data_IF_955550959660
#
_entry.id   IF_955550959660
#
_cell.length_a   1.000
_cell.length_b   1.000
_cell.length_c   1.000
_cell.angle_alpha   90.00
_cell.angle_beta   90.00
_cell.angle_gamma   90.00
#
_symmetry.space_group_name_H-M   'P 1'
#
loop_
_entity.id
_entity.type
_entity.pdbx_description
1 polymer ?
#
# COMPACT_ATOMS: atom_id res chain seq x y z
N UNK A 1 3.45 -4.64 29.65
CA UNK A 1 3.86 -4.52 28.41
C UNK A 1 4.20 -3.14 27.83
N UNK A 2 5.70 -2.67 27.74
CA UNK A 2 5.40 -1.20 27.04
C UNK A 2 5.28 -1.07 25.60
N UNK A 3 4.23 -0.28 25.13
CA UNK A 3 4.18 -0.02 23.72
C UNK A 3 5.45 1.00 23.34
N UNK A 4 5.86 0.33 22.40
CA UNK A 4 6.84 1.18 22.05
C UNK A 4 6.38 2.19 20.93
N UNK A 5 6.32 3.39 21.20
CA UNK A 5 6.10 4.29 19.92
C UNK A 5 6.76 4.50 18.86
N UNK A 6 6.47 3.31 17.85
CA UNK A 6 6.82 3.67 16.16
C UNK A 6 6.89 4.85 15.57
N UNK A 7 7.97 5.63 15.24
CA UNK A 7 7.93 6.51 14.73
C UNK A 7 7.63 6.54 13.30
N UNK A 8 6.79 6.56 13.04
CA UNK A 8 5.80 6.47 11.53
C UNK A 8 6.42 7.35 10.16
N UNK A 9 7.53 8.29 10.53
CA UNK A 9 7.83 8.99 9.61
C UNK A 9 9.28 8.33 8.84
N UNK A 10 10.05 7.57 9.82
CA UNK A 10 11.05 6.75 9.29
C UNK A 10 10.42 5.54 9.26
N UNK A 11 9.61 4.76 9.57
CA UNK A 11 9.28 3.49 9.25
C UNK A 11 9.20 3.13 7.67
N UNK A 12 9.95 2.19 7.21
CA UNK A 12 9.82 1.53 5.93
C UNK A 12 9.21 -0.18 6.51
N UNK A 13 8.45 -0.30 5.45
CA UNK A 13 8.08 -1.78 5.44
C UNK A 13 9.06 -3.25 5.34
N UNK A 14 8.98 -3.65 5.98
CA UNK A 14 9.98 -5.18 5.93
C UNK A 14 9.87 -5.47 4.02
N UNK A 15 10.93 -6.38 3.76
CA UNK A 15 10.87 -6.75 2.31
C UNK A 15 9.72 -7.57 2.36
N UNK A 16 9.50 -8.43 2.80
CA UNK A 16 8.45 -9.73 2.75
C UNK A 16 6.85 -8.91 2.88
N UNK A 17 6.80 -7.62 3.62
CA UNK A 17 5.63 -6.57 2.89
C UNK A 17 5.64 -6.60 1.57
N UNK A 18 6.34 -5.87 1.01
CA UNK A 18 6.31 -5.06 -0.11
C UNK A 18 5.93 -6.45 -1.78
N UNK A 19 6.24 -7.84 -0.83
CA UNK A 19 6.19 -8.97 -2.29
C UNK A 19 4.49 -9.26 -1.89
N UNK A 20 4.07 -9.02 -0.79
CA UNK A 20 2.29 -9.30 -0.63
C UNK A 20 1.27 -8.69 -1.16
N UNK A 21 1.57 -7.34 -0.89
CA UNK A 21 1.23 -5.94 -1.99
C UNK A 21 2.23 -5.16 -2.87
N UNK A 22 2.50 -4.87 -3.72
CA UNK A 22 3.32 -4.51 -4.63
C UNK A 22 2.43 -3.60 -4.91
N UNK A 23 2.77 -1.85 -4.34
CA UNK A 23 2.61 -0.47 -4.63
C UNK A 23 3.43 0.41 -4.52
N UNK A 24 3.24 0.85 -5.21
CA UNK A 24 4.54 2.37 -5.04
C UNK A 24 4.29 3.73 -5.84
N UNK A 25 4.96 4.31 -5.52
CA UNK A 25 4.35 6.10 -5.73
C UNK A 25 5.00 6.47 -7.09
N UNK A 26 4.72 6.79 -8.21
CA UNK A 26 4.72 6.73 -9.13
C UNK A 26 5.47 8.52 -9.43
N UNK A 27 4.90 9.34 -8.74
CA UNK A 27 5.39 10.52 -8.60
C UNK A 27 4.03 11.67 -8.71
N UNK A 28 3.73 12.90 -9.51
CA UNK A 28 2.22 13.77 -9.72
C UNK A 28 2.20 13.63 -11.07
N UNK A 29 0.89 14.07 -10.53
CA UNK A 29 0.38 13.90 -12.26
C UNK A 29 0.37 15.94 -12.35
N UNK A 30 -0.14 16.39 -13.26
CA UNK A 30 -0.43 17.59 -13.93
C UNK A 30 -1.17 18.43 -12.84
N UNK A 31 -1.78 17.91 -11.90
CA UNK A 31 -2.77 18.62 -10.54
C UNK A 31 -2.15 18.93 -9.24
N UNK A 32 -0.68 18.17 -9.26
CA UNK A 32 -0.67 17.64 -8.40
C UNK A 32 -0.77 16.45 -7.24
N UNK A 33 -1.31 15.61 -7.92
CA UNK A 33 -2.33 14.57 -7.39
C UNK A 33 -1.05 13.46 -7.02
N UNK A 34 -0.87 13.01 -5.78
CA UNK A 34 -0.20 11.63 -5.76
C UNK A 34 -0.49 10.44 -6.74
N UNK A 35 0.33 9.94 -7.53
CA UNK A 35 -0.13 9.20 -8.40
C UNK A 35 0.70 7.57 -7.92
N UNK A 36 -0.17 6.60 -7.42
CA UNK A 36 0.24 5.39 -6.81
C UNK A 36 -0.07 4.07 -8.39
N UNK A 37 0.57 3.50 -8.18
CA UNK A 37 0.49 2.13 -9.24
C UNK A 37 0.47 1.20 -8.05
N UNK A 38 -0.52 -0.16 -8.40
CA UNK A 38 -0.32 -0.87 -7.89
C UNK A 38 -0.07 -2.15 -8.61
N UNK A 39 0.70 -3.15 -8.87
CA UNK A 39 0.99 -4.01 -9.58
C UNK A 39 -0.05 -5.82 -9.44
N UNK A 40 -1.49 -5.65 -9.50
CA UNK A 40 -2.26 -6.57 -9.31
C UNK A 40 -1.99 -8.06 -9.33
N UNK A 41 -0.93 -7.92 -10.64
CA UNK A 41 -0.29 -9.66 -11.37
C UNK A 41 0.46 -9.81 -10.37
N UNK A 42 1.30 -8.79 -9.13
CA UNK A 42 2.45 -9.79 -8.73
C UNK A 42 1.44 -9.80 -6.98
N UNK A 43 0.36 -9.62 -6.64
CA UNK A 43 -0.64 -9.49 -5.70
C UNK A 43 -0.74 -10.95 -4.86
N UNK A 44 -0.29 -11.12 -4.01
CA UNK A 44 -0.45 -12.58 -3.23
C UNK A 44 -1.69 -12.38 -1.82
N UNK A 45 -2.90 -12.23 -2.59
CA UNK A 45 -4.13 -12.29 -2.33
C UNK A 45 -4.01 -13.21 -1.50
N UNK A 46 -3.55 -14.60 -1.54
CA UNK A 46 -3.77 -15.71 -0.27
C UNK A 46 -2.91 -15.29 0.93
N UNK A 47 -2.29 -14.70 0.90
CA UNK A 47 -1.13 -14.34 2.67
C UNK A 47 -2.41 -12.87 2.77
N UNK A 48 -2.96 -12.42 2.38
CA UNK A 48 -3.81 -11.24 3.00
C UNK A 48 -5.03 -11.73 3.68
N UNK A 49 -5.29 -13.12 2.80
CA UNK A 49 -6.79 -13.41 3.16
C UNK A 49 -6.90 -14.56 3.96
N UNK A 50 -5.81 -15.71 4.36
CA UNK A 50 -5.76 -16.90 5.13
C UNK A 50 -5.76 -16.39 6.21
N UNK A 51 -6.89 -17.41 7.19
CA UNK A 51 -7.21 -17.19 8.66
C UNK A 51 -6.01 -17.80 8.84
N UNK A 52 -5.65 -17.31 9.81
CA UNK A 52 -4.24 -17.01 10.96
C UNK A 52 -3.94 -16.03 11.55
N UNK A 53 -3.32 -15.89 12.91
CA UNK A 53 -2.74 -15.09 13.69
C UNK A 53 -1.73 -14.49 13.02
N UNK A 54 -0.71 -15.12 11.90
CA UNK A 54 0.30 -14.11 11.62
C UNK A 54 -0.31 -13.77 10.48
N UNK A 55 -0.93 -14.07 9.71
CA UNK A 55 -1.96 -13.43 8.58
C UNK A 55 -2.59 -12.03 8.57
N UNK A 56 -3.61 -11.80 10.05
CA UNK A 56 -3.94 -10.37 10.26
C UNK A 56 -3.11 -9.32 10.36
N UNK A 57 -1.99 -10.36 11.58
CA UNK A 57 -0.44 -9.34 12.30
C UNK A 57 -0.28 -8.53 10.61
N UNK A 58 0.22 -9.76 9.43
CA UNK A 58 0.58 -9.58 8.27
C UNK A 58 -0.53 -8.08 7.75
N UNK A 59 -1.41 -8.36 7.78
CA UNK A 59 -2.38 -7.48 6.62
C UNK A 59 -2.61 -6.35 7.68
N UNK A 60 -2.43 -6.21 9.35
CA UNK A 60 -2.50 -4.71 9.73
C UNK A 60 -1.22 -4.28 9.18
N UNK A 61 -0.29 -4.64 9.23
CA UNK A 61 0.96 -4.19 9.29
C UNK A 61 1.52 -3.49 7.93
N UNK A 62 0.84 -4.18 6.62
CA UNK A 62 0.42 -3.36 5.60
C UNK A 62 -0.63 -2.49 5.28
N UNK A 63 -2.03 -2.25 6.23
CA UNK A 63 -2.78 -1.30 6.05
C UNK A 63 -1.90 -0.13 6.41
N UNK A 64 -1.45 -0.57 7.66
CA UNK A 64 -0.86 0.89 8.32
C UNK A 64 0.12 1.72 7.61
N UNK A 65 1.01 0.53 6.72
CA UNK A 65 1.79 1.40 5.86
C UNK A 65 1.55 2.31 4.64
N UNK A 66 0.54 1.41 3.98
CA UNK A 66 -0.28 1.92 2.83
C UNK A 66 -0.66 3.07 3.08
N UNK A 67 -1.53 3.31 4.51
CA UNK A 67 -1.86 4.84 4.90
C UNK A 67 -1.70 5.57 5.00
N UNK A 68 -0.11 5.23 6.04
CA UNK A 68 1.28 6.54 5.89
C UNK A 68 1.33 6.88 4.55
N UNK A 69 2.23 5.62 4.16
CA UNK A 69 2.82 6.19 2.71
C UNK A 69 1.70 6.80 1.86
N UNK A 70 0.44 6.72 2.07
CA UNK A 70 -0.60 7.90 1.26
C UNK A 70 -0.30 9.24 1.74
N UNK A 71 -0.92 9.21 3.24
CA UNK A 71 -0.94 10.63 3.97
C UNK A 71 0.40 11.51 3.94
N UNK A 72 1.91 10.47 3.80
CA UNK A 72 3.03 11.69 3.20
C UNK A 72 2.56 12.11 1.92
N UNK A 73 2.06 10.89 0.76
CA UNK A 73 2.16 11.70 -0.53
C UNK A 73 1.37 13.29 -0.72
N UNK A 74 0.33 12.79 0.15
CA UNK A 74 -1.07 14.35 0.53
C UNK A 74 0.01 15.24 0.65
N UNK A 75 0.64 15.21 1.62
CA UNK A 75 1.74 16.06 2.85
C UNK A 75 2.55 16.76 1.66
N UNK A 76 2.88 16.00 0.64
CA UNK A 76 4.19 16.37 0.04
C UNK A 76 3.50 17.11 -1.37
N UNK A 77 2.24 16.64 -1.91
CA UNK A 77 1.51 17.18 -2.56
C UNK A 77 0.91 18.88 -2.52
N UNK A 78 0.82 18.87 -0.87
CA UNK A 78 0.08 19.95 -0.74
C UNK A 78 1.21 21.21 -0.36
N UNK A 79 1.59 22.08 -1.32
CA UNK A 79 2.51 23.14 -1.45
C UNK A 79 1.77 24.81 -0.95
N UNK A 80 0.71 24.50 0.01
CA UNK A 80 0.29 25.73 0.58
C UNK A 80 -0.60 27.04 -0.18
N UNK A 81 -0.02 26.36 -1.54
CA UNK A 81 -1.45 27.37 -2.11
C UNK A 81 -2.70 26.78 -3.04
N UNK A 82 -3.01 25.44 -2.53
CA UNK A 82 -3.77 24.09 -3.37
C UNK A 82 -3.67 22.92 -2.30
N UNK A 83 -4.47 22.58 -2.39
CA UNK A 83 -5.37 21.69 -1.31
C UNK A 83 -5.48 20.49 -1.85
N UNK A 84 -4.61 19.60 -2.01
CA UNK A 84 -4.85 18.36 -3.02
C UNK A 84 -5.63 17.29 -1.95
N UNK A 85 -6.60 16.86 -2.39
CA UNK A 85 -7.41 15.63 -1.84
C UNK A 85 -7.75 14.80 -2.50
N UNK A 86 -7.31 14.69 -3.48
CA UNK A 86 -7.46 12.82 -4.74
C UNK A 86 -5.82 12.60 -4.49
N UNK A 87 -5.61 11.40 -5.17
CA UNK A 87 -5.05 10.30 -5.38
C UNK A 87 -5.31 10.05 -7.09
N UNK A 88 -4.56 9.38 -7.67
CA UNK A 88 -4.55 9.11 -8.99
C UNK A 88 -4.22 7.44 -8.44
N UNK A 89 -5.05 6.68 -8.95
CA UNK A 89 -4.27 5.05 -8.72
C UNK A 89 -4.16 4.55 -10.29
N UNK A 90 -3.06 3.71 -10.28
CA UNK A 90 -3.18 3.32 -11.33
C UNK A 90 -2.83 1.77 -10.85
N UNK A 91 -4.00 0.58 -11.79
CA UNK A 91 -4.20 -0.65 -11.36
C UNK A 91 -3.15 -1.33 -12.85
N UNK A 92 -2.09 -1.77 -12.38
CA UNK A 92 -1.56 -2.47 -13.35
C UNK A 92 -1.90 -4.16 -13.51
N UNK A 93 -2.39 -4.83 -14.40
CA UNK A 93 -3.26 -6.03 -14.54
C UNK A 93 -2.25 -6.84 -15.01
N UNK A 94 -1.13 -6.42 -15.95
CA UNK A 94 -0.27 -7.68 -16.16
C UNK A 94 0.20 -8.44 -15.18
N UNK A 95 -0.12 -9.72 -16.10
CA UNK A 95 -0.29 -11.01 -14.97
C UNK A 95 -0.92 -11.60 -13.95
N UNK A 96 -1.74 -10.42 -13.82
CA UNK A 96 -3.13 -10.94 -13.25
C UNK A 96 -3.72 -11.58 -13.40
N UNK A 97 -4.15 -12.91 -12.68
CA UNK A 97 -5.00 -13.85 -12.84
C UNK A 97 -6.15 -14.40 -11.90
N UNK A 98 -7.41 -15.00 -11.88
CA UNK A 98 -8.49 -15.32 -11.26
C UNK A 98 -8.00 -16.28 -10.36
N UNK A 99 -6.67 -17.30 -10.26
CA UNK A 99 -6.35 -18.56 -9.74
C UNK A 99 -5.49 -17.34 -8.24
N UNK A 100 -5.34 -16.18 -8.72
CA UNK A 100 -4.53 -15.57 -6.95
C UNK A 100 -5.96 -15.17 -6.29
N UNK A 101 -7.15 -14.87 -6.95
CA UNK A 101 -8.44 -14.55 -6.06
C UNK A 101 -9.05 -15.37 -5.74
N UNK A 102 -9.09 -16.80 -6.46
CA UNK A 102 -9.63 -18.07 -6.16
C UNK A 102 -8.98 -18.76 -5.14
N UNK A 103 -9.24 -18.77 -3.69
CA UNK A 103 -8.56 -20.05 -2.70
C UNK A 103 -10.00 -21.17 -2.72
N UNK A 104 -10.44 -21.36 -4.39
CA UNK A 104 -11.27 -22.49 -4.11
C UNK A 104 -9.92 -23.82 -4.09
N UNK A 105 -10.19 -24.79 -3.19
CA UNK A 105 -9.24 -25.92 -3.33
C UNK A 105 -9.23 -26.74 -4.82
#
# INVERSE_FOLDING_TARGET
>A
MKAKMINLTTWDAPSELKAVFPYYLAGFDYDQRPVWVLEAGKLDFRRVVEPGEESLATAKRYLFQAIFNIIRSFLEADSGDKEVRKALVILDMEGFSLKQVNSAP
#
